data_IF_050748801287
#
_entry.id   IF_050748801287
#
_cell.length_a   1.000
_cell.length_b   1.000
_cell.length_c   1.000
_cell.angle_alpha   90.00
_cell.angle_beta   90.00
_cell.angle_gamma   90.00
#
_symmetry.space_group_name_H-M   'P 1'
#
loop_
_entity.id
_entity.type
_entity.pdbx_description
1 polymer ?
#
# COMPACT_ATOMS: atom_id res chain seq x y z
N UNK A 1 2.44 14.67 -14.20
CA UNK A 1 1.06 14.38 -13.63
C UNK A 1 1.35 12.95 -13.75
N UNK A 2 0.91 12.49 -12.42
CA UNK A 2 1.08 10.72 -12.31
C UNK A 2 0.60 10.01 -13.30
N UNK A 3 0.47 8.71 -13.98
CA UNK A 3 0.24 8.13 -14.86
C UNK A 3 -0.22 6.85 -14.04
N UNK A 4 -1.20 5.74 -14.25
CA UNK A 4 -1.17 4.78 -13.64
C UNK A 4 -1.51 3.30 -14.52
N UNK A 5 -1.06 2.33 -14.53
CA UNK A 5 -1.14 1.15 -15.14
C UNK A 5 -1.13 -0.24 -14.22
N UNK A 6 -1.79 -1.01 -14.55
CA UNK A 6 -1.78 -2.80 -13.62
C UNK A 6 -0.17 -2.73 -13.81
N UNK A 7 0.07 -3.63 -12.68
CA UNK A 7 1.51 -3.78 -11.99
C UNK A 7 1.27 -5.11 -12.49
N UNK A 8 2.33 -5.52 -13.22
CA UNK A 8 2.54 -7.59 -13.47
C UNK A 8 3.42 -7.45 -13.10
N UNK A 9 3.98 -8.85 -12.93
CA UNK A 9 5.09 -9.33 -12.49
C UNK A 9 6.29 -9.60 -12.99
N UNK A 10 6.46 -9.18 -14.61
CA UNK A 10 7.28 -8.70 -15.10
C UNK A 10 7.64 -7.23 -14.95
N UNK A 11 7.11 -6.69 -14.61
CA UNK A 11 7.59 -5.45 -13.08
C UNK A 11 8.51 -4.97 -12.77
N UNK A 12 8.67 -6.91 -12.12
CA UNK A 12 9.38 -6.71 -10.45
C UNK A 12 10.78 -5.67 -10.68
N UNK A 13 11.26 -6.15 -11.61
CA UNK A 13 12.72 -4.93 -11.95
C UNK A 13 12.49 -3.71 -11.74
N UNK A 14 11.61 -3.25 -11.39
CA UNK A 14 11.12 -1.65 -11.74
C UNK A 14 10.37 -1.10 -10.48
N UNK A 15 10.00 -2.39 -9.88
CA UNK A 15 9.41 -2.26 -7.82
C UNK A 15 10.23 -2.40 -6.98
N UNK A 16 11.27 -3.37 -7.17
CA UNK A 16 12.16 -3.73 -6.10
C UNK A 16 13.27 -2.88 -5.76
N UNK A 17 13.68 -1.91 -6.94
CA UNK A 17 14.31 -0.42 -6.31
C UNK A 17 13.44 0.34 -5.43
N UNK A 18 12.51 0.62 -5.53
CA UNK A 18 11.50 1.41 -4.91
C UNK A 18 10.88 0.36 -3.60
N UNK A 19 10.99 -0.31 -3.40
CA UNK A 19 10.57 -1.03 -2.39
C UNK A 19 12.03 -0.81 -1.67
N UNK A 20 13.35 -1.00 -2.03
CA UNK A 20 14.20 -1.04 -1.05
C UNK A 20 14.76 0.21 -0.52
N UNK A 21 14.13 1.18 -1.52
CA UNK A 21 14.61 2.77 -1.19
C UNK A 21 13.05 3.53 0.06
N UNK A 22 12.45 2.70 0.02
CA UNK A 22 10.75 3.33 0.39
C UNK A 22 10.89 2.90 2.26
N UNK A 23 11.51 1.57 1.89
CA UNK A 23 11.21 0.94 3.65
C UNK A 23 12.54 0.67 4.24
N UNK A 24 12.52 0.77 5.22
CA UNK A 24 13.71 0.57 6.29
C UNK A 24 13.86 -0.89 6.62
N UNK A 25 12.81 -1.88 6.31
CA UNK A 25 12.87 -2.90 6.40
C UNK A 25 12.20 -3.46 4.94
N UNK A 26 12.65 -3.70 3.86
CA UNK A 26 12.09 -3.55 3.03
C UNK A 26 11.35 -5.27 2.65
N UNK A 27 10.60 -5.90 2.05
CA UNK A 27 9.73 -7.09 1.58
C UNK A 27 11.26 -6.98 0.67
N UNK A 28 11.38 -8.96 0.90
CA UNK A 28 12.37 -9.79 0.16
C UNK A 28 11.41 -10.23 -1.36
N UNK A 29 12.20 -10.42 -1.99
CA UNK A 29 11.96 -10.89 -3.28
C UNK A 29 10.89 -11.69 -3.53
N UNK A 30 11.20 -12.81 -2.48
CA UNK A 30 10.39 -13.86 -2.57
C UNK A 30 9.00 -13.52 -2.31
N UNK A 31 9.03 -12.62 -1.17
CA UNK A 31 7.47 -11.75 -0.82
C UNK A 31 6.74 -10.99 -1.86
N UNK A 32 7.61 -10.07 -2.47
CA UNK A 32 7.09 -9.15 -3.80
C UNK A 32 6.51 -10.42 -4.64
N UNK A 33 7.49 -11.21 -5.48
CA UNK A 33 7.02 -11.77 -5.93
C UNK A 33 5.37 -12.87 -6.06
N UNK A 34 5.81 -13.15 -4.68
CA UNK A 34 4.48 -13.89 -4.66
C UNK A 34 3.21 -13.55 -4.29
N UNK A 35 2.80 -12.11 -4.45
CA UNK A 35 1.54 -11.08 -4.74
C UNK A 35 1.45 -10.97 -5.89
N UNK A 36 1.39 -12.18 -7.20
CA UNK A 36 0.58 -11.69 -8.33
C UNK A 36 -0.16 -13.06 -8.58
N UNK A 37 -1.12 -12.97 -8.97
CA UNK A 37 -1.90 -13.81 -8.85
C UNK A 37 -3.62 -13.37 -9.15
N UNK A 38 -4.43 -14.56 -9.30
CA UNK A 38 -6.19 -13.80 -9.60
C UNK A 38 -6.44 -12.87 -8.90
N UNK A 39 -6.52 -13.51 -7.20
CA UNK A 39 -6.46 -12.39 -6.39
C UNK A 39 -6.47 -11.27 -6.31
N UNK A 40 -5.06 -10.80 -6.64
CA UNK A 40 -4.40 -9.07 -6.72
C UNK A 40 -4.50 -8.16 -7.55
N UNK A 41 -4.87 -7.54 -7.13
CA UNK A 41 -4.93 -6.13 -7.83
C UNK A 41 -4.08 -4.80 -7.21
N UNK A 42 -2.59 -5.03 -8.17
CA UNK A 42 -1.42 -4.14 -8.18
C UNK A 42 -1.75 -3.20 -8.72
N UNK A 43 -1.20 -2.28 -8.58
CA UNK A 43 -0.75 -0.58 -9.74
C UNK A 43 0.55 -0.01 -9.47
N UNK A 44 1.02 0.01 -10.25
CA UNK A 44 2.28 1.59 -10.82
C UNK A 44 2.06 2.76 -11.07
N UNK A 45 2.69 3.75 -10.33
CA UNK A 45 2.33 4.81 -10.70
C UNK A 45 3.78 5.28 -11.46
N UNK A 46 3.67 6.02 -12.52
CA UNK A 46 4.87 6.80 -13.45
C UNK A 46 4.61 8.02 -13.04
N UNK A 47 5.73 8.76 -13.38
CA UNK A 47 6.02 10.28 -13.40
C UNK A 47 7.18 10.42 -14.62
N UNK A 48 5.79 10.63 -15.74
CA UNK A 48 7.44 11.31 -16.75
C UNK A 48 7.65 9.76 -17.59
N UNK A 49 6.75 9.45 -17.56
CA UNK A 49 7.12 7.55 -17.46
C UNK A 49 8.21 6.59 -16.94
N UNK A 50 8.53 7.39 -16.01
CA UNK A 50 9.36 6.77 -14.60
C UNK A 50 8.73 6.60 -13.67
N UNK A 51 8.92 4.73 -13.25
CA UNK A 51 8.45 4.21 -12.31
C UNK A 51 8.49 4.95 -10.64
N UNK A 52 7.40 5.23 -9.80
CA UNK A 52 7.30 6.29 -9.04
C UNK A 52 7.04 5.77 -7.73
N UNK A 53 6.42 4.42 -8.09
CA UNK A 53 5.45 4.22 -6.65
C UNK A 53 5.04 3.26 -7.34
N UNK A 54 4.13 2.27 -6.16
CA UNK A 54 3.16 1.00 -6.61
C UNK A 54 1.98 0.54 -5.31
N UNK A 55 1.32 -0.13 -5.50
CA UNK A 55 0.73 -0.95 -4.11
C UNK A 55 0.75 -2.23 -4.83
N UNK A 56 0.35 -2.90 -3.82
CA UNK A 56 -0.03 -4.42 -3.72
C UNK A 56 -1.13 -4.27 -3.03
N UNK A 57 -1.95 -5.17 -3.58
CA UNK A 57 -3.31 -5.65 -2.66
C UNK A 57 -4.09 -6.97 -3.22
N UNK A 58 -5.29 -7.20 -2.52
CA UNK A 58 -5.94 -8.48 -3.39
C UNK A 58 -7.23 -7.97 -2.71
N UNK A 59 -8.00 -8.90 -3.23
CA UNK A 59 -9.51 -8.46 -3.33
C UNK A 59 -10.10 -9.80 -3.60
N UNK A 60 -11.04 -10.12 -2.21
CA UNK A 60 -11.89 -11.10 -2.06
C UNK A 60 -13.09 -11.04 -1.69
N UNK A 61 -14.13 -11.51 -2.58
CA UNK A 61 -15.69 -11.84 -1.87
C UNK A 61 -16.30 -9.97 -1.26
N UNK A 62 -15.33 -9.00 -2.28
CA UNK A 62 -15.63 -7.77 -1.71
C UNK A 62 -14.57 -6.88 -0.61
N UNK A 63 -13.30 -8.01 0.37
CA UNK A 63 -12.74 -7.63 0.89
C UNK A 63 -11.21 -7.21 0.60
N UNK A 64 -10.95 -5.86 0.87
CA UNK A 64 -9.61 -5.68 0.09
C UNK A 64 -8.76 -5.91 1.00
N UNK A 65 -7.35 -6.20 1.16
CA UNK A 65 -6.59 -5.77 1.90
C UNK A 65 -5.00 -4.77 1.36
N UNK A 66 -4.73 -3.70 1.58
CA UNK A 66 -3.55 -3.02 0.96
C UNK A 66 -2.61 -3.53 1.60
N UNK A 67 -1.62 -3.96 1.29
CA UNK A 67 -0.83 -4.55 1.88
C UNK A 67 0.68 -4.26 1.59
N UNK A 68 0.93 -3.82 0.77
CA UNK A 68 2.25 -2.36 0.26
C UNK A 68 1.59 -1.50 -0.34
N UNK A 69 2.09 -0.55 -0.11
CA UNK A 69 1.96 1.08 -0.78
C UNK A 69 3.26 2.10 -0.52
N UNK A 70 3.94 2.16 -1.51
CA UNK A 70 5.02 3.37 -1.58
C UNK A 70 5.24 4.14 -2.45
N UNK A 71 6.09 4.84 -2.06
CA UNK A 71 6.44 6.17 -3.28
C UNK A 71 8.26 6.28 -3.17
N UNK A 72 8.57 6.21 -4.03
CA UNK A 72 10.16 6.36 -4.08
C UNK A 72 10.75 7.80 -3.27
N UNK A 73 11.60 7.72 -2.72
CA UNK A 73 12.27 8.78 -2.02
C UNK A 73 11.87 10.21 -3.30
N UNK A 74 12.62 9.81 -4.34
CA UNK A 74 13.03 10.68 -5.01
C UNK A 74 11.72 11.43 -5.24
N UNK A 75 10.19 11.24 -5.66
CA UNK A 75 9.17 11.20 -5.54
C UNK A 75 8.52 11.83 -4.47
N UNK A 76 8.61 11.84 -2.89
CA UNK A 76 8.28 12.10 -1.89
C UNK A 76 8.13 13.50 -2.01
N UNK A 77 6.84 13.67 -0.88
CA UNK A 77 6.53 14.68 -0.52
C UNK A 77 5.82 16.17 -1.49
N UNK A 78 5.55 15.38 -2.40
CA UNK A 78 4.53 16.20 -3.67
C UNK A 78 3.24 15.84 -3.99
N UNK A 79 2.70 15.04 -2.68
CA UNK A 79 1.59 14.23 -2.40
C UNK A 79 0.84 13.02 -3.74
N UNK A 80 2.29 12.59 -4.04
CA UNK A 80 1.82 11.63 -4.55
C UNK A 80 1.72 10.06 -3.98
N UNK A 81 1.74 9.82 -2.45
CA UNK A 81 1.41 9.08 -2.03
C UNK A 81 -0.07 9.02 -1.31
N UNK A 82 -1.08 10.07 -1.80
CA UNK A 82 -2.62 10.39 -1.68
C UNK A 82 -3.13 9.91 -3.15
N UNK A 83 -1.94 10.60 -3.81
CA UNK A 83 -2.82 9.81 -5.35
C UNK A 83 -2.74 8.59 -5.57
N UNK A 84 -1.57 8.05 -5.03
CA UNK A 84 -1.96 5.91 -5.30
C UNK A 84 -2.73 5.83 -4.54
N UNK A 85 -3.14 5.96 -3.22
CA UNK A 85 -4.27 5.47 -2.56
C UNK A 85 -5.48 6.23 -3.01
N UNK A 86 -5.86 7.34 -3.80
CA UNK A 86 -6.63 7.41 -4.59
C UNK A 86 -7.03 6.13 -5.28
N UNK A 87 -6.19 6.14 -6.45
CA UNK A 87 -5.90 5.48 -7.50
C UNK A 87 -6.33 3.92 -7.16
N UNK A 88 -5.80 3.17 -5.81
CA UNK A 88 -5.90 2.13 -5.03
C UNK A 88 -7.48 1.81 -4.85
N UNK A 89 -8.40 2.91 -4.57
CA UNK A 89 -9.07 3.11 -3.96
C UNK A 89 -10.36 3.18 -4.94
N UNK A 90 -10.22 3.82 -5.57
CA UNK A 90 -10.92 4.15 -6.88
C UNK A 90 -10.77 2.56 -8.04
N UNK A 91 -9.92 1.90 -8.36
CA UNK A 91 -9.84 0.76 -9.14
C UNK A 91 -10.31 0.02 -8.41
N UNK A 92 -9.93 -0.58 -6.94
CA UNK A 92 -10.38 -1.61 -5.99
C UNK A 92 -12.29 -1.37 -5.97
N UNK A 93 -13.11 -0.47 -5.89
CA UNK A 93 -14.29 0.04 -5.73
C UNK A 93 -14.84 -0.33 -7.17
N UNK A 94 -14.39 -0.38 -8.67
CA UNK A 94 -14.66 -0.29 -9.48
C UNK A 94 -14.78 -1.82 -9.73
N UNK A 95 -14.29 -2.57 -8.78
CA UNK A 95 -13.42 -4.11 -9.41
C UNK A 95 -14.79 -4.68 -7.36
N UNK A 96 -15.62 -3.82 -7.15
CA UNK A 96 -16.73 -4.54 -6.98
C UNK A 96 -16.18 -4.68 -4.69
N UNK A 97 -14.88 -4.24 -4.45
CA UNK A 97 -14.35 -3.87 -3.06
C UNK A 97 -15.90 -3.27 -2.30
N UNK A 98 -15.86 -3.53 -1.33
CA UNK A 98 -17.18 -2.77 -0.43
C UNK A 98 -16.44 -2.30 0.97
N UNK A 99 -15.00 -3.31 1.75
CA UNK A 99 -14.16 -2.96 2.30
C UNK A 99 -13.35 -3.07 2.16
N UNK A 100 -12.46 -2.24 3.05
CA UNK A 100 -10.40 -2.11 2.88
C UNK A 100 -10.11 -2.11 4.05
N UNK A 101 -9.02 -3.16 3.93
CA UNK A 101 -8.12 -2.93 5.96
C UNK A 101 -6.73 -2.81 5.27
N UNK A 102 -6.20 -2.75 6.25
CA UNK A 102 -4.58 -2.22 5.92
C UNK A 102 -3.84 -2.30 7.25
N UNK A 103 -2.39 -2.26 7.24
CA UNK A 103 -1.56 -2.28 8.61
C UNK A 103 -0.75 -1.47 8.58
N UNK A 104 -0.31 -0.43 9.89
CA UNK A 104 0.59 0.10 9.54
C UNK A 104 0.77 0.39 10.72
N UNK A 105 2.47 0.84 10.89
CA UNK A 105 3.10 0.92 12.14
C UNK A 105 2.72 2.16 12.89
N UNK A 106 2.61 2.08 14.31
CA UNK A 106 2.07 2.89 15.21
C UNK A 106 3.07 4.10 15.22
N UNK A 107 4.04 4.09 14.95
CA UNK A 107 4.88 5.03 14.85
C UNK A 107 5.17 5.89 13.08
N UNK A 108 4.12 5.36 12.48
CA UNK A 108 4.43 6.05 11.35
C UNK A 108 2.93 7.03 10.98
N UNK A 109 2.92 7.92 11.52
CA UNK A 109 1.89 8.72 12.20
C UNK A 109 1.76 9.57 10.67
N UNK A 110 2.91 9.55 10.00
CA UNK A 110 2.32 10.57 8.47
C UNK A 110 1.42 9.78 7.63
N UNK A 111 2.02 8.65 7.48
CA UNK A 111 0.66 6.99 6.81
C UNK A 111 -0.44 7.26 7.57
N UNK A 112 -0.83 7.23 8.59
CA UNK A 112 -2.00 6.98 9.85
C UNK A 112 -2.67 7.99 8.95
N UNK A 113 -2.11 9.42 9.21
CA UNK A 113 -2.90 10.85 8.95
C UNK A 113 -3.56 10.28 7.62
N UNK A 114 -2.81 9.78 6.91
CA UNK A 114 -3.06 10.27 5.52
C UNK A 114 -4.11 8.84 4.89
N UNK A 115 -4.06 7.79 5.43
CA UNK A 115 -5.29 7.22 5.92
C UNK A 115 -6.33 7.49 6.31
N UNK A 116 -6.47 7.87 7.36
CA UNK A 116 -7.35 8.51 8.16
C UNK A 116 -8.48 9.65 7.42
N UNK A 117 -7.24 10.46 6.79
CA UNK A 117 -7.88 11.64 5.24
C UNK A 117 -8.93 10.72 4.43
N UNK A 118 -8.27 9.68 3.81
CA UNK A 118 -9.44 8.81 3.30
C UNK A 118 -10.28 7.85 3.26
N UNK A 119 -10.81 7.88 4.94
CA UNK A 119 -11.89 7.34 5.44
C UNK A 119 -11.65 6.12 5.92
N UNK A 120 -10.12 5.84 6.32
CA UNK A 120 -10.09 4.40 6.93
C UNK A 120 -9.95 5.05 8.50
N UNK A 121 -10.34 4.04 9.55
CA UNK A 121 -10.06 4.35 10.78
C UNK A 121 -9.60 3.20 11.44
N UNK A 122 -8.89 3.30 12.76
CA UNK A 122 -8.36 2.36 13.55
C UNK A 122 -9.27 1.09 14.28
N UNK A 123 -9.30 0.09 13.87
CA UNK A 123 -9.89 -1.51 14.91
C UNK A 123 -9.76 -1.88 15.64
N UNK A 124 -8.53 -1.85 15.79
CA UNK A 124 -7.52 -3.30 16.17
C UNK A 124 -6.00 -2.88 16.34
N UNK A 125 -5.43 -3.33 17.43
CA UNK A 125 -4.02 -3.06 17.38
C UNK A 125 -3.68 -4.65 17.96
N UNK A 126 -2.35 -4.91 17.31
CA UNK A 126 -1.47 -6.00 17.64
C UNK A 126 -0.52 -5.00 18.42
N UNK A 127 -0.46 -5.64 19.56
CA UNK A 127 0.79 -5.23 20.45
C UNK A 127 2.55 -5.46 20.23
N UNK A 128 3.30 -5.21 19.98
CA UNK A 128 4.70 -5.87 19.65
C UNK A 128 4.69 -6.54 18.59
N UNK A 129 4.01 -6.09 17.60
CA UNK A 129 4.12 -6.96 16.17
C UNK A 129 5.25 -6.49 15.47
N UNK A 130 5.86 -5.64 15.61
CA UNK A 130 6.94 -5.04 14.45
C UNK A 130 8.06 -5.08 15.25
N UNK A 131 9.19 -5.58 14.85
CA UNK A 131 10.76 -5.26 15.56
C UNK A 131 10.77 -6.47 16.54
N UNK A 132 11.82 -6.37 16.79
CA UNK A 132 12.62 -6.88 18.03
C UNK A 132 12.99 -6.34 18.91
N UNK A 133 13.05 -7.35 20.47
CA UNK A 133 13.57 -6.47 21.77
C UNK A 133 12.63 -5.30 22.55
N UNK A 134 13.50 -4.71 22.78
CA UNK A 134 13.05 -3.26 23.21
C UNK A 134 12.49 -2.46 22.22
N UNK A 135 12.69 -2.94 21.09
CA UNK A 135 12.46 -1.88 20.23
C UNK A 135 10.92 -2.11 19.22
N UNK A 136 10.20 -2.96 19.86
CA UNK A 136 9.11 -3.23 19.13
C UNK A 136 7.83 -2.43 19.44
N UNK A 137 7.35 -2.78 18.19
CA UNK A 137 6.20 -0.96 17.73
C UNK A 137 4.88 -2.29 17.47
N UNK A 138 3.65 -1.66 18.22
CA UNK A 138 2.40 -1.97 17.75
C UNK A 138 2.29 -1.70 16.31
N UNK A 139 1.12 -2.92 15.84
CA UNK A 139 0.40 -2.32 14.38
C UNK A 139 -1.09 -1.76 14.62
N UNK A 140 -0.91 -1.22 13.70
CA UNK A 140 -2.35 -0.44 13.87
C UNK A 140 -3.09 -1.28 12.50
N UNK A 141 -4.08 -1.35 12.96
CA UNK A 141 -5.29 -2.37 12.10
C UNK A 141 -6.29 -1.17 11.77
N UNK A 142 -6.11 -0.96 10.68
CA UNK A 142 -7.14 0.26 10.21
C UNK A 142 -8.24 -0.76 9.09
N UNK A 143 -9.54 0.10 8.52
CA UNK A 143 -10.06 -0.40 7.83
C UNK A 143 -11.60 1.18 7.73
N UNK A 144 -11.98 0.98 6.14
CA UNK A 144 -12.62 1.59 5.60
C UNK A 144 -14.02 1.01 5.10
N UNK A 145 -14.99 1.58 5.41
CA UNK A 145 -16.04 0.51 4.50
C UNK A 145 -16.40 1.22 3.61
N UNK A 146 -17.69 0.93 2.80
CA UNK A 146 -18.57 1.32 1.53
C UNK A 146 -19.45 2.12 2.31
N UNK A 147 -19.49 3.50 1.76
CA UNK A 147 -20.35 4.82 1.83
C UNK A 147 -21.74 4.55 0.78
N UNK A 148 -22.60 4.15 1.33
CA UNK A 148 -23.77 4.29 0.58
C UNK A 148 -24.27 5.48 0.83
#
# INVERSE_FOLDING_TARGET
>A
MPSFRPLLESDFELIYPIEQAAHPEPWSQANLLSCFGPRYLNGLMLIEERPAGFYISDLVAGDSSLMNICVHPDFQGKGLGRALLKEYLARSKARKAEAWFLEVRAGNQRAIALYESEGFAEYCRRADYYGTGPDREDAVLMSRLFDF
#
